data_IF_277400707420
#
_entry.id   IF_277400707420
#
_cell.length_a   1.000
_cell.length_b   1.000
_cell.length_c   1.000
_cell.angle_alpha   90.00
_cell.angle_beta   90.00
_cell.angle_gamma   90.00
#
_symmetry.space_group_name_H-M   'P 1'
#
loop_
_entity.id
_entity.type
_entity.pdbx_description
1 polymer ?
#
# COMPACT_ATOMS: atom_id res chain seq x y z
N UNK A 1 7.53 5.84 0.97
CA UNK A 1 7.02 5.03 2.15
C UNK A 1 8.72 4.94 2.62
N UNK A 2 8.50 5.36 3.74
CA UNK A 2 9.64 4.77 4.67
C UNK A 2 9.62 3.22 4.93
N UNK A 3 10.62 2.24 4.76
CA UNK A 3 10.59 0.89 5.36
C UNK A 3 9.97 0.64 6.56
N UNK A 4 10.02 1.36 7.69
CA UNK A 4 8.98 0.80 8.90
C UNK A 4 7.54 1.06 8.60
N UNK A 5 6.97 2.45 7.66
CA UNK A 5 5.69 2.77 7.64
C UNK A 5 5.42 1.32 6.61
N UNK A 6 6.03 0.84 5.58
CA UNK A 6 5.53 -0.31 4.82
C UNK A 6 5.30 -1.71 5.77
N UNK A 7 6.58 -1.59 6.69
CA UNK A 7 6.12 -2.66 7.92
C UNK A 7 4.55 -2.52 8.83
N UNK A 8 4.67 -1.43 9.09
CA UNK A 8 3.25 -0.88 9.84
C UNK A 8 2.17 -1.10 9.30
N UNK A 9 2.11 -0.80 7.64
CA UNK A 9 0.82 -1.08 6.70
C UNK A 9 0.20 -2.44 6.79
N UNK A 10 1.59 -3.33 6.47
CA UNK A 10 1.76 -4.56 6.26
C UNK A 10 1.13 -4.90 7.42
N UNK A 11 2.03 -5.42 8.86
CA UNK A 11 1.30 -5.42 9.76
C UNK A 11 -0.33 -5.62 10.40
N UNK A 12 -1.16 -4.13 9.69
CA UNK A 12 -2.17 -3.77 10.20
C UNK A 12 -3.03 -4.05 8.83
N UNK A 13 -2.80 -4.70 7.68
CA UNK A 13 -3.02 -5.03 6.99
C UNK A 13 -4.09 -6.70 7.33
N UNK A 14 -2.60 -7.43 7.89
CA UNK A 14 -2.52 -9.02 8.71
C UNK A 14 -3.87 -8.77 9.74
N UNK A 15 -3.92 -7.80 10.36
CA UNK A 15 -4.79 -7.59 11.61
C UNK A 15 -6.30 -7.59 11.08
N UNK A 16 -6.15 -7.02 10.01
CA UNK A 16 -7.58 -6.97 8.82
C UNK A 16 -8.63 -5.68 9.82
N UNK A 17 -7.56 -4.68 10.52
CA UNK A 17 -8.63 -3.75 11.39
C UNK A 17 -8.75 -2.55 10.48
N UNK A 18 -8.51 -1.93 9.57
CA UNK A 18 -8.62 -1.20 8.93
C UNK A 18 -7.73 -1.10 7.47
N UNK A 19 -8.49 -0.97 6.28
CA UNK A 19 -7.71 -0.86 4.79
C UNK A 19 -6.79 0.32 4.74
N UNK A 20 -6.01 -0.29 4.28
CA UNK A 20 -4.89 0.60 4.33
C UNK A 20 -4.81 1.67 3.04
N UNK A 21 -5.29 2.84 2.68
CA UNK A 21 -5.43 3.47 1.28
C UNK A 21 -3.79 4.36 1.19
N UNK A 22 -3.18 4.18 -0.05
CA UNK A 22 -1.77 4.28 -0.92
C UNK A 22 -2.62 5.39 -1.53
N UNK A 23 -1.72 6.36 -1.76
CA UNK A 23 -1.57 7.04 -2.63
C UNK A 23 -0.11 7.26 -3.88
N UNK A 24 0.00 6.57 -4.70
CA UNK A 24 0.90 6.72 -5.60
C UNK A 24 1.39 8.17 -6.11
N UNK A 25 2.76 8.41 -5.37
CA UNK A 25 3.18 9.90 -5.41
C UNK A 25 3.53 10.57 -7.05
N UNK A 26 4.02 9.35 -7.68
CA UNK A 26 4.39 9.32 -9.35
C UNK A 26 2.76 10.15 -10.97
N UNK A 27 1.86 8.97 -10.37
CA UNK A 27 0.66 9.29 -10.77
C UNK A 27 -0.47 9.74 -10.19
N UNK A 28 -0.48 10.13 -8.65
CA UNK A 28 -1.54 10.64 -7.81
C UNK A 28 -2.56 10.12 -7.61
N UNK A 29 -2.33 8.66 -8.48
CA UNK A 29 -3.91 7.46 -8.16
C UNK A 29 -3.99 7.49 -6.50
N UNK A 30 -4.92 7.01 -5.98
CA UNK A 30 -5.51 6.34 -4.75
C UNK A 30 -5.75 4.97 -5.21
N UNK A 31 -5.26 4.10 -3.97
CA UNK A 31 -5.48 2.40 -3.99
C UNK A 31 -5.47 2.03 -2.90
N UNK A 32 -6.68 0.91 -2.09
CA UNK A 32 -6.43 -0.03 -1.37
C UNK A 32 -5.30 -0.94 -1.42
N UNK A 33 -4.36 -0.85 -0.48
CA UNK A 33 -3.66 -1.71 0.17
C UNK A 33 -4.10 -3.51 0.43
N UNK A 34 -4.25 -4.25 -1.15
CA UNK A 34 -4.73 -5.08 -0.70
C UNK A 34 -3.47 -6.78 -0.19
N UNK A 35 -2.26 -6.51 -0.68
CA UNK A 35 -0.94 -7.40 -0.04
C UNK A 35 0.15 -6.71 -0.26
N UNK A 36 1.17 -6.88 1.04
CA UNK A 36 2.78 -6.91 0.66
C UNK A 36 3.63 -8.29 0.24
N UNK A 37 4.22 -8.28 -0.82
CA UNK A 37 5.13 -9.24 -1.34
C UNK A 37 6.35 -9.06 -0.30
N UNK A 38 6.25 -9.67 0.40
CA UNK A 38 7.75 -9.62 1.78
C UNK A 38 8.57 -10.58 1.05
N UNK A 39 8.61 -11.05 -0.02
CA UNK A 39 9.44 -11.96 -0.60
C UNK A 39 10.41 -11.97 -1.21
N UNK A 40 10.32 -10.92 -1.94
CA UNK A 40 11.04 -10.31 -3.26
C UNK A 40 11.08 -9.04 -3.39
N UNK A 41 12.66 -8.93 -3.42
CA UNK A 41 13.30 -7.46 -2.97
C UNK A 41 13.18 -7.10 -4.50
N UNK A 42 12.75 -5.76 -5.18
CA UNK A 42 12.61 -4.84 -4.01
C UNK A 42 10.97 -5.42 -3.63
N UNK A 43 11.09 -4.50 -2.27
CA UNK A 43 8.98 -5.14 -1.82
C UNK A 43 7.85 -4.66 -2.62
N UNK A 44 6.82 -5.47 -2.88
CA UNK A 44 6.13 -4.89 -3.86
C UNK A 44 4.74 -4.62 -3.16
N UNK A 45 4.03 -3.99 -3.28
CA UNK A 45 2.32 -3.17 -2.79
C UNK A 45 1.54 -3.75 -4.18
N UNK A 46 0.99 -4.82 -3.31
CA UNK A 46 -0.84 -5.02 -4.65
C UNK A 46 -1.84 -3.85 -3.74
N UNK A 47 -1.87 -3.55 -5.09
CA UNK A 47 -2.98 -1.94 -4.39
C UNK A 47 -4.83 -2.40 -5.56
N UNK A 48 -5.06 -2.12 -5.07
CA UNK A 48 -6.68 -1.87 -6.28
C UNK A 48 -7.30 -0.95 -6.02
N UNK A 49 -6.97 0.03 -7.79
CA UNK A 49 -6.98 1.45 -7.81
C UNK A 49 -8.78 1.81 -7.83
N UNK A 50 -9.00 0.64 -7.85
CA UNK A 50 -10.82 0.69 -8.20
C UNK A 50 -11.12 0.10 -9.48
N UNK A 51 -12.62 -0.43 -9.27
CA UNK A 51 -13.49 -1.33 -10.40
C UNK A 51 -12.63 -3.01 -10.35
N UNK A 52 -11.70 -3.29 -9.77
CA UNK A 52 -11.11 -4.91 -9.86
C UNK A 52 -9.87 -4.09 -10.19
N UNK A 53 -8.99 -3.30 -10.79
CA UNK A 53 -8.08 -3.04 -10.88
C UNK A 53 -7.34 -3.71 -10.22
N UNK A 54 -5.97 -4.15 -10.15
CA UNK A 54 -4.86 -4.68 -9.24
C UNK A 54 -3.96 -4.40 -10.52
N UNK A 55 -2.99 -3.21 -9.24
CA UNK A 55 -1.56 -2.84 -9.70
C UNK A 55 -0.62 -2.98 -8.59
N UNK A 56 0.76 -3.24 -9.23
CA UNK A 56 1.79 -3.27 -8.05
C UNK A 56 2.63 -2.13 -8.07
N UNK A 57 2.31 -1.22 -6.72
CA UNK A 57 3.28 -0.20 -6.62
C UNK A 57 4.36 -0.73 -5.73
N UNK A 58 5.48 0.28 -5.63
CA UNK A 58 6.69 -0.07 -4.97
C UNK A 58 6.58 0.87 -3.55
N UNK A 59 7.01 0.77 -2.53
CA UNK A 59 7.26 1.53 -1.70
C UNK A 59 7.63 2.44 -1.38
N UNK A 60 8.35 3.01 -2.36
CA UNK A 60 9.61 4.79 -3.11
C UNK A 60 8.23 5.46 -3.79
N UNK A 61 7.29 4.66 -4.41
CA UNK A 61 6.31 5.39 -5.18
C UNK A 61 5.23 6.11 -4.30
N UNK A 62 4.87 5.67 -3.37
CA UNK A 62 3.69 5.64 -2.18
C UNK A 62 3.68 6.51 -1.36
N UNK A 63 2.57 7.03 -0.86
CA UNK A 63 2.45 7.47 0.94
C UNK A 63 1.17 6.94 0.94
N UNK A 64 0.91 6.70 2.07
CA UNK A 64 -0.06 6.18 3.11
C UNK A 64 -1.16 7.91 3.38
N UNK A 65 -2.39 7.68 2.74
CA UNK A 65 -3.31 8.47 2.97
C UNK A 65 -3.35 8.27 4.49
N UNK A 66 -3.01 9.01 5.28
CA UNK A 66 -3.59 9.39 6.84
C UNK A 66 -5.23 9.03 6.77
N UNK A 67 -5.89 7.82 6.81
CA UNK A 67 -7.63 8.27 7.47
C UNK A 67 -7.28 9.31 8.67
N UNK A 68 -7.71 10.16 8.87
CA UNK A 68 -8.02 10.58 10.40
C UNK A 68 -8.89 9.70 10.91
N UNK A 69 -8.22 8.97 11.77
CA UNK A 69 -9.35 8.56 13.56
C UNK A 69 -10.11 9.68 14.06
#
# INVERSE_FOLDING_TARGET
MEHKDYRYACARREHKDLPVELKNIKTGEIGTLIQCSEWDSPEGLLVNIGQGELTTWYPEEVQEVKTKS
#
